data_IF_502131181245
#
_entry.id   IF_502131181245
#
_cell.length_a   1.000
_cell.length_b   1.000
_cell.length_c   1.000
_cell.angle_alpha   90.00
_cell.angle_beta   90.00
_cell.angle_gamma   90.00
#
_symmetry.space_group_name_H-M   'P 1'
#
loop_
_entity.id
_entity.type
_entity.pdbx_description
1 polymer ?
#
# COMPACT_ATOMS: atom_id res chain seq x y z
N UNK A 1 58.68 32.27 -26.44
CA UNK A 1 58.68 31.15 -25.96
C UNK A 1 57.12 30.12 -25.81
N UNK A 2 56.71 29.37 -26.77
CA UNK A 2 55.85 28.74 -26.08
C UNK A 2 55.42 27.73 -25.23
N UNK A 3 54.96 28.07 -24.03
CA UNK A 3 54.66 26.92 -22.81
C UNK A 3 53.53 26.62 -22.81
N UNK A 4 53.92 25.16 -23.85
CA UNK A 4 53.04 24.21 -23.83
C UNK A 4 52.22 23.34 -22.31
N UNK A 5 51.54 23.38 -21.68
CA UNK A 5 51.49 22.77 -20.47
C UNK A 5 50.27 21.64 -20.93
N UNK A 6 50.92 20.69 -21.27
CA UNK A 6 50.09 19.07 -21.33
C UNK A 6 49.32 18.58 -20.00
N UNK A 7 48.61 19.42 -19.32
CA UNK A 7 48.14 18.84 -17.95
C UNK A 7 46.74 17.57 -18.79
N UNK A 8 47.15 16.26 -17.96
CA UNK A 8 46.72 15.45 -18.12
C UNK A 8 44.87 15.65 -17.22
N UNK A 9 45.14 16.71 -16.43
CA UNK A 9 43.74 17.25 -15.77
C UNK A 9 44.23 18.19 -15.09
N UNK A 10 42.92 19.04 -15.17
CA UNK A 10 43.12 20.63 -14.39
C UNK A 10 41.93 20.22 -12.96
N UNK A 11 42.29 20.56 -11.64
CA UNK A 11 41.86 20.75 -10.23
C UNK A 11 41.96 22.03 -9.54
N UNK A 12 40.67 22.91 -9.66
CA UNK A 12 40.61 23.97 -8.96
C UNK A 12 39.81 23.11 -7.82
N UNK A 13 39.94 23.75 -6.56
CA UNK A 13 39.35 22.92 -5.47
C UNK A 13 39.08 24.51 -4.34
N UNK A 14 38.16 24.84 -3.99
CA UNK A 14 37.98 25.55 -2.59
C UNK A 14 36.81 24.99 -1.81
N UNK A 15 36.23 25.38 -0.53
CA UNK A 15 35.19 25.51 0.18
C UNK A 15 34.74 23.55 0.40
N UNK A 16 35.81 22.72 -0.19
CA UNK A 16 35.40 21.27 -0.18
C UNK A 16 34.32 21.28 -1.69
N UNK A 17 34.47 22.26 -2.39
CA UNK A 17 33.88 22.47 -3.97
C UNK A 17 34.73 21.95 -4.91
N UNK A 18 34.74 21.32 -6.31
CA UNK A 18 35.85 21.55 -7.52
C UNK A 18 35.48 21.22 -9.00
N UNK A 19 36.23 21.88 -9.29
CA UNK A 19 35.83 22.12 -10.64
C UNK A 19 36.97 20.92 -11.27
N UNK A 20 36.49 20.55 -12.02
CA UNK A 20 37.51 19.08 -12.17
C UNK A 20 37.50 18.88 -13.91
N UNK A 21 38.37 19.25 -14.26
CA UNK A 21 38.68 19.15 -16.26
C UNK A 21 39.78 18.10 -16.74
N UNK A 22 39.53 17.31 -17.17
CA UNK A 22 39.97 16.45 -17.98
C UNK A 22 39.56 15.68 -19.37
N UNK A 23 40.23 14.71 -20.22
CA UNK A 23 39.57 14.14 -21.10
C UNK A 23 37.81 13.77 -21.05
N UNK A 24 37.40 13.35 -20.26
CA UNK A 24 35.86 12.89 -20.20
C UNK A 24 35.24 14.13 -20.41
N UNK A 25 35.49 15.42 -19.66
CA UNK A 25 34.66 16.32 -19.91
C UNK A 25 35.17 17.41 -18.54
N UNK A 26 34.03 17.95 -18.35
CA UNK A 26 34.03 18.99 -16.93
C UNK A 26 33.35 18.55 -16.08
N UNK A 27 33.46 18.49 -14.96
CA UNK A 27 33.13 17.82 -13.65
C UNK A 27 32.83 18.64 -12.49
N UNK A 28 31.49 19.03 -11.82
CA UNK A 28 31.47 19.89 -10.63
C UNK A 28 30.97 19.16 -9.35
N UNK A 29 31.55 19.26 -8.40
CA UNK A 29 31.98 18.93 -6.85
C UNK A 29 31.45 19.99 -5.95
N UNK A 30 30.04 19.64 -5.05
CA UNK A 30 29.96 21.03 -4.53
C UNK A 30 29.64 20.12 -3.09
N UNK A 31 29.74 20.75 -1.96
CA UNK A 31 28.67 19.71 -0.22
C UNK A 31 27.04 20.63 -0.35
N UNK A 32 27.17 21.21 -0.65
CA UNK A 32 25.72 22.99 -0.56
C UNK A 32 25.19 22.32 -2.26
N UNK A 33 24.34 23.65 -2.45
CA UNK A 33 23.30 23.58 -3.41
C UNK A 33 24.62 24.26 -4.61
N UNK A 34 24.58 23.32 -6.00
CA UNK A 34 25.08 24.43 -7.08
C UNK A 34 24.34 25.22 -7.66
N UNK A 35 24.33 26.34 -7.97
CA UNK A 35 23.30 27.26 -8.55
C UNK A 35 24.00 27.65 -10.16
N UNK A 36 23.04 27.87 -11.30
CA UNK A 36 23.78 28.38 -12.33
C UNK A 36 22.78 28.63 -12.95
N UNK A 37 23.08 30.54 -13.26
CA UNK A 37 22.36 31.71 -13.82
C UNK A 37 22.08 31.17 -15.32
N UNK A 38 21.83 30.70 -15.86
CA UNK A 38 21.16 30.32 -17.47
C UNK A 38 20.27 30.79 -18.16
N UNK A 39 19.95 31.56 -19.61
CA UNK A 39 19.01 31.79 -20.03
C UNK A 39 17.95 30.32 -20.58
N UNK A 40 18.60 29.55 -20.81
CA UNK A 40 18.19 27.87 -21.09
C UNK A 40 19.24 26.82 -20.68
N UNK A 41 18.87 26.01 -20.33
CA UNK A 41 19.57 24.34 -20.02
C UNK A 41 19.41 23.52 -21.39
N UNK A 42 20.15 22.76 -21.78
CA UNK A 42 19.76 21.87 -22.54
C UNK A 42 20.32 20.71 -21.88
N UNK A 43 19.11 20.08 -21.10
CA UNK A 43 18.76 18.34 -20.49
C UNK A 43 19.12 17.50 -21.88
N UNK A 44 20.05 16.73 -22.03
CA UNK A 44 19.89 15.96 -22.74
C UNK A 44 19.11 14.72 -21.99
N UNK A 45 18.35 14.25 -22.80
CA UNK A 45 17.44 12.79 -21.79
C UNK A 45 18.81 11.96 -21.13
N UNK A 46 18.48 11.60 -19.56
CA UNK A 46 19.67 11.05 -18.96
C UNK A 46 19.32 9.33 -20.19
N UNK A 47 20.68 8.46 -19.51
CA UNK A 47 20.37 7.15 -19.99
C UNK A 47 19.30 6.06 -18.71
N UNK A 48 18.20 6.12 -19.67
CA UNK A 48 17.39 5.00 -18.53
C UNK A 48 18.32 3.96 -17.71
N UNK A 49 18.02 4.42 -16.33
CA UNK A 49 19.03 3.49 -15.58
C UNK A 49 17.97 2.40 -15.31
N UNK A 50 18.84 1.35 -15.21
CA UNK A 50 17.60 0.33 -15.00
C UNK A 50 17.34 -0.13 -13.30
N UNK A 51 16.21 0.07 -13.53
CA UNK A 51 15.51 0.57 -12.12
C UNK A 51 15.44 -1.07 -11.71
N UNK A 52 16.29 -1.56 -10.59
CA UNK A 52 15.83 -3.39 -10.17
C UNK A 52 14.44 -3.02 -9.17
N UNK A 53 13.31 -3.32 -9.88
CA UNK A 53 11.74 -3.13 -8.51
C UNK A 53 12.12 -4.78 -8.20
N UNK A 54 11.48 -4.38 -6.51
CA UNK A 54 11.95 -5.73 -6.12
C UNK A 54 10.09 -6.32 -6.77
N UNK A 55 10.57 -7.79 -6.97
CA UNK A 55 9.50 -8.36 -7.37
C UNK A 55 8.19 -8.10 -5.82
N UNK A 56 6.80 -7.87 -6.93
CA UNK A 56 5.75 -8.26 -5.80
C UNK A 56 5.14 -9.72 -5.77
N UNK A 57 4.79 -9.61 -4.23
CA UNK A 57 4.60 -11.03 -4.07
C UNK A 57 3.51 -11.65 -4.95
N UNK A 58 3.56 -12.97 -5.92
CA UNK A 58 2.87 -13.63 -6.54
C UNK A 58 1.59 -13.87 -6.04
N UNK A 59 1.14 -13.40 -4.94
CA UNK A 59 -0.06 -14.16 -4.18
C UNK A 59 -0.34 -12.93 -3.55
N UNK A 60 -1.60 -12.69 -3.93
CA UNK A 60 -2.87 -11.49 -2.78
C UNK A 60 -3.89 -12.69 -2.45
N UNK A 61 -3.77 -12.66 -0.80
CA UNK A 61 -4.67 -13.24 -0.48
C UNK A 61 -6.43 -12.68 -0.26
N UNK A 62 -7.05 -13.60 -0.77
CA UNK A 62 -8.70 -13.06 -0.90
C UNK A 62 -9.25 -12.46 0.44
N UNK A 63 -9.48 -11.60 0.93
CA UNK A 63 -10.28 -10.45 1.51
C UNK A 63 -11.83 -10.76 1.90
N UNK A 64 -12.57 -11.29 2.37
CA UNK A 64 -13.83 -11.52 2.71
C UNK A 64 -14.31 -11.24 3.78
N UNK A 65 -15.37 -10.56 3.89
CA UNK A 65 -16.57 -10.17 4.71
C UNK A 65 -17.62 -10.16 4.53
N UNK A 66 -18.86 -10.64 5.33
CA UNK A 66 -19.83 -10.83 4.75
C UNK A 66 -20.83 -9.11 5.66
N UNK A 67 -22.09 -8.64 4.88
CA UNK A 67 -22.97 -7.84 5.38
C UNK A 67 -24.53 -8.15 6.20
N UNK A 68 -24.58 -8.09 7.75
CA UNK A 68 -25.90 -8.57 8.30
C UNK A 68 -26.81 -8.06 8.08
N UNK A 69 -27.84 -7.46 7.37
CA UNK A 69 -29.08 -6.35 7.57
C UNK A 69 -30.39 -6.92 8.27
N UNK A 70 -31.20 -6.26 8.41
CA UNK A 70 -32.39 -6.78 8.03
C UNK A 70 -33.04 -7.43 6.97
N UNK A 71 -34.42 -7.41 7.02
CA UNK A 71 -35.66 -7.58 5.90
C UNK A 71 -35.66 -6.32 5.23
N UNK A 72 -35.45 -5.42 5.40
CA UNK A 72 -36.04 -4.08 5.18
C UNK A 72 -34.06 -3.80 4.64
N UNK A 73 -32.81 -3.98 4.50
CA UNK A 73 -31.50 -4.16 3.86
C UNK A 73 -30.47 -3.17 4.75
N UNK A 74 -31.71 -2.91 6.10
CA UNK A 74 -30.93 -2.26 6.94
C UNK A 74 -29.65 -2.51 8.09
N UNK A 75 -28.48 -2.21 7.67
CA UNK A 75 -27.22 -3.04 8.63
C UNK A 75 -27.46 -3.18 9.88
N UNK A 76 -27.36 -4.44 10.73
CA UNK A 76 -27.17 -4.65 11.78
C UNK A 76 -25.94 -4.66 12.61
N UNK A 77 -25.66 -3.44 13.36
CA UNK A 77 -24.79 -3.49 14.26
C UNK A 77 -24.58 -4.13 15.67
N UNK A 78 -22.87 -4.67 15.94
CA UNK A 78 -23.28 -5.15 17.36
C UNK A 78 -24.06 -6.67 17.19
N UNK A 79 -24.31 -7.60 16.27
CA UNK A 79 -24.84 -8.59 16.24
C UNK A 79 -23.71 -9.92 16.74
N UNK A 80 -24.07 -10.84 17.17
CA UNK A 80 -23.17 -11.52 17.82
C UNK A 80 -22.76 -12.97 16.91
N UNK A 81 -22.15 -13.17 16.22
CA UNK A 81 -22.02 -14.32 15.10
C UNK A 81 -20.79 -15.41 15.20
N UNK A 82 -20.88 -16.66 14.85
CA UNK A 82 -20.25 -17.56 15.09
C UNK A 82 -20.02 -17.86 13.16
N UNK A 83 -18.58 -17.90 12.93
CA UNK A 83 -18.38 -18.09 10.88
C UNK A 83 -17.89 -19.03 11.34
N UNK A 84 -17.92 -20.65 10.62
CA UNK A 84 -17.77 -21.87 10.29
C UNK A 84 -17.36 -21.92 9.03
N UNK A 85 -15.83 -21.86 8.62
CA UNK A 85 -15.70 -22.58 7.56
C UNK A 85 -15.97 -23.71 6.60
N UNK A 86 -15.30 -24.84 5.44
CA UNK A 86 -15.28 -25.67 5.21
C UNK A 86 -14.46 -26.49 5.98
N UNK A 87 -13.48 -25.91 6.12
CA UNK A 87 -12.06 -27.00 7.29
C UNK A 87 -13.18 -26.99 8.61
N UNK A 88 -13.77 -26.56 8.93
CA UNK A 88 -14.26 -26.75 10.52
C UNK A 88 -13.63 -25.43 11.18
N UNK A 89 -13.16 -24.72 10.91
CA UNK A 89 -12.22 -23.30 11.14
C UNK A 89 -13.30 -22.46 12.01
N UNK A 90 -13.52 -22.47 13.12
CA UNK A 90 -14.13 -21.16 13.82
C UNK A 90 -13.72 -19.66 13.92
N UNK A 91 -14.69 -18.89 13.43
CA UNK A 91 -14.10 -17.63 13.83
C UNK A 91 -16.06 -16.64 14.78
N UNK A 92 -15.43 -16.30 15.77
CA UNK A 92 -16.34 -15.93 16.48
C UNK A 92 -16.29 -14.13 16.69
N UNK A 93 -17.21 -13.37 16.79
CA UNK A 93 -17.22 -11.91 16.45
C UNK A 93 -18.70 -11.54 16.72
N UNK A 94 -18.17 -10.05 16.39
CA UNK A 94 -19.61 -8.95 16.66
C UNK A 94 -19.10 -7.63 14.98
N UNK A 95 -20.62 -7.73 14.62
CA UNK A 95 -20.54 -6.99 13.14
C UNK A 95 -20.46 -5.44 13.78
N UNK A 96 -19.83 -4.66 12.79
CA UNK A 96 -19.18 -3.45 12.91
C UNK A 96 -20.46 -2.81 12.71
N UNK A 97 -20.33 -1.32 12.96
CA UNK A 97 -21.50 -0.64 12.74
C UNK A 97 -22.10 -0.34 11.20
N UNK A 98 -21.73 -0.66 10.51
CA UNK A 98 -22.12 -1.26 8.95
C UNK A 98 -22.59 -2.61 8.84
N UNK A 99 -22.63 -3.34 9.80
CA UNK A 99 -23.07 -4.89 9.73
C UNK A 99 -22.10 -6.07 9.27
N UNK A 100 -20.87 -5.17 9.24
CA UNK A 100 -20.05 -6.15 8.56
C UNK A 100 -18.97 -7.43 9.48
N UNK A 101 -18.93 -8.00 9.11
CA UNK A 101 -18.13 -9.37 9.88
C UNK A 101 -16.70 -9.03 9.78
N UNK A 102 -15.98 -9.99 10.78
CA UNK A 102 -14.38 -9.84 10.42
C UNK A 102 -13.93 -10.32 9.45
N UNK A 103 -13.15 -9.48 8.63
CA UNK A 103 -12.43 -9.89 7.69
C UNK A 103 -11.44 -11.05 7.54
N UNK A 104 -12.37 -11.84 6.77
CA UNK A 104 -10.58 -12.90 6.51
C UNK A 104 -10.20 -13.25 5.75
N UNK A 105 -9.27 -13.80 5.60
CA UNK A 105 -8.29 -13.91 4.43
C UNK A 105 -8.00 -15.67 4.00
N UNK A 106 -8.47 -15.60 2.77
CA UNK A 106 -8.16 -16.87 2.20
C UNK A 106 -7.09 -16.95 1.28
N UNK A 107 -6.57 -18.23 0.44
CA UNK A 107 -6.23 -17.94 -0.59
C UNK A 107 -7.14 -19.00 -2.18
N UNK A 108 -7.89 -18.83 -1.51
CA UNK A 108 -9.59 -19.43 -2.70
C UNK A 108 -10.92 -19.40 -1.92
N UNK A 109 -11.35 -18.63 -2.38
CA UNK A 109 -12.99 -18.40 -2.16
C UNK A 109 -13.67 -19.58 -1.20
N UNK A 110 -13.77 -19.18 -0.22
CA UNK A 110 -14.52 -20.53 0.56
C UNK A 110 -16.39 -20.29 0.69
N UNK A 111 -17.05 -21.35 1.12
CA UNK A 111 -17.85 -21.44 1.42
C UNK A 111 -18.46 -21.77 2.76
N UNK A 112 -18.94 -20.54 3.47
CA UNK A 112 -18.75 -20.42 5.03
C UNK A 112 -20.29 -20.84 5.37
N UNK A 113 -20.02 -21.22 7.02
CA UNK A 113 -21.64 -20.65 7.48
C UNK A 113 -21.65 -19.97 8.34
N UNK A 114 -22.78 -18.97 8.53
CA UNK A 114 -22.83 -17.67 9.83
C UNK A 114 -23.94 -18.15 10.47
N UNK A 115 -23.74 -18.43 12.06
CA UNK A 115 -24.87 -18.92 12.95
C UNK A 115 -24.76 -17.44 13.02
N UNK A 116 -25.96 -16.91 13.55
CA UNK A 116 -26.64 -15.71 14.29
C UNK A 116 -26.77 -16.10 15.78
N UNK A 117 -25.96 -15.73 16.90
CA UNK A 117 -26.52 -15.78 18.22
C UNK A 117 -27.23 -14.52 18.97
N UNK A 118 -28.27 -15.33 19.96
CA UNK A 118 -29.15 -14.38 20.42
C UNK A 118 -28.32 -12.55 21.08
N UNK A 119 -29.02 -11.68 20.49
CA UNK A 119 -28.58 -10.58 21.01
C UNK A 119 -29.22 -10.45 22.65
N UNK A 120 -28.91 -9.92 23.62
CA UNK A 120 -29.47 -9.91 24.74
C UNK A 120 -29.52 -8.16 24.69
N UNK A 121 -30.59 -7.60 23.62
CA UNK A 121 -30.55 -6.58 23.29
C UNK A 121 -32.65 -6.29 23.38
N UNK A 122 -32.96 -5.46 24.46
CA UNK A 122 -34.04 -5.92 24.63
C UNK A 122 -35.25 -5.15 23.49
N UNK A 123 -34.65 -4.78 22.30
CA UNK A 123 -35.57 -4.22 21.35
C UNK A 123 -35.76 -4.42 20.09
N UNK A 124 -34.93 -6.12 20.52
CA UNK A 124 -35.46 -7.33 19.35
C UNK A 124 -35.46 -8.69 19.62
N UNK A 125 -36.63 -8.84 20.50
CA UNK A 125 -36.88 -9.71 21.46
C UNK A 125 -38.75 -9.71 20.78
N UNK A 126 -38.70 -9.24 19.60
CA UNK A 126 -40.18 -9.25 19.06
C UNK A 126 -40.17 -10.43 17.53
N UNK A 127 -39.58 -11.74 17.59
CA UNK A 127 -40.00 -12.46 16.80
C UNK A 127 -41.39 -13.26 17.10
N UNK A 128 -42.30 -12.47 16.98
CA UNK A 128 -43.45 -13.22 16.81
C UNK A 128 -43.55 -14.16 15.79
N UNK A 129 -43.71 -15.38 16.40
CA UNK A 129 -43.70 -16.92 16.05
C UNK A 129 -45.43 -16.82 15.15
N UNK A 130 -45.41 -16.29 14.19
CA UNK A 130 -46.57 -16.66 13.33
C UNK A 130 -46.49 -18.08 13.24
N UNK A 131 -47.51 -19.10 13.86
CA UNK A 131 -47.58 -20.26 13.86
C UNK A 131 -48.89 -20.40 12.61
N UNK A 132 -48.25 -20.79 11.53
CA UNK A 132 -49.54 -21.05 10.55
C UNK A 132 -49.67 -22.22 10.68
N UNK A 133 -51.28 -22.30 11.48
CA UNK A 133 -51.74 -23.19 11.56
C UNK A 133 -52.81 -23.92 10.92
#
# INVERSE_FOLDING_TARGET
MNLELNLKNIIASAGGSQVIINKNGITIITPAKFEVKAGQHLFQSVAKIPMNLPNLPTWIPHQEFFVITDENGKAIHNQHYIMTDEDGSKIEGYTDKNGRTKTFKSMKPKAVKIELLERNDPQYHNFEEDFYG
#
